data_IF_015947157346
#
_entry.id   IF_015947157346
#
_cell.length_a   1.000
_cell.length_b   1.000
_cell.length_c   1.000
_cell.angle_alpha   90.00
_cell.angle_beta   90.00
_cell.angle_gamma   90.00
#
_symmetry.space_group_name_H-M   'P 1'
#
loop_
_entity.id
_entity.type
_entity.pdbx_description
1 polymer ?
#
# COMPACT_ATOMS: atom_id res chain seq x y z
N UNK A 1 28.27 -5.89 -6.08
CA UNK A 1 28.06 -4.44 -5.23
C UNK A 1 27.42 -3.10 -6.19
N UNK A 2 27.60 -2.81 -7.32
CA UNK A 2 27.39 -1.76 -8.30
C UNK A 2 25.87 -2.17 -7.92
N UNK A 3 24.72 -3.09 -8.46
CA UNK A 3 23.56 -3.12 -8.75
C UNK A 3 22.55 -2.83 -7.76
N UNK A 4 23.23 -3.42 -6.14
CA UNK A 4 22.46 -2.83 -5.12
C UNK A 4 22.67 -0.88 -4.68
N UNK A 5 23.34 -0.65 -5.36
CA UNK A 5 24.02 0.97 -5.48
C UNK A 5 22.58 1.80 -6.59
N UNK A 6 22.48 1.08 -7.61
CA UNK A 6 21.55 1.41 -8.42
C UNK A 6 20.23 1.50 -8.14
N UNK A 7 19.36 0.14 -7.74
CA UNK A 7 18.53 0.13 -6.88
C UNK A 7 18.43 0.69 -5.76
N UNK A 8 18.92 1.30 -4.93
CA UNK A 8 18.41 2.40 -3.83
C UNK A 8 18.75 3.68 -4.73
N UNK A 9 18.88 3.80 -5.60
CA UNK A 9 18.93 5.40 -6.50
C UNK A 9 17.66 5.64 -7.43
N UNK A 10 17.00 4.56 -7.75
CA UNK A 10 15.88 4.67 -8.63
C UNK A 10 14.62 4.67 -7.32
N UNK A 11 14.85 3.96 -6.25
CA UNK A 11 14.07 4.06 -5.39
C UNK A 11 13.57 5.02 -4.96
N UNK A 12 14.63 6.27 -4.54
CA UNK A 12 15.05 7.40 -4.15
C UNK A 12 14.34 8.33 -5.24
N UNK A 13 14.90 7.89 -6.37
CA UNK A 13 14.19 9.07 -7.53
C UNK A 13 12.24 8.61 -7.60
N UNK A 14 12.30 7.64 -7.49
CA UNK A 14 10.73 7.16 -7.73
C UNK A 14 9.88 7.68 -6.63
N UNK A 15 10.67 7.80 -5.45
CA UNK A 15 9.89 8.24 -3.83
C UNK A 15 10.37 9.59 -4.04
N UNK A 16 11.04 10.49 -4.25
CA UNK A 16 10.82 12.13 -4.72
C UNK A 16 9.96 12.14 -5.50
N UNK A 17 9.66 11.63 -6.35
CA UNK A 17 8.85 12.04 -8.05
C UNK A 17 7.10 11.74 -7.37
N UNK A 18 6.77 10.66 -7.11
CA UNK A 18 5.33 10.10 -6.34
C UNK A 18 5.35 10.66 -5.06
N UNK A 19 6.28 11.81 -4.38
CA UNK A 19 5.86 12.48 -3.49
C UNK A 19 5.55 13.94 -3.93
N UNK A 20 6.60 14.70 -5.11
CA UNK A 20 6.07 15.67 -6.17
C UNK A 20 4.62 15.54 -6.87
N UNK A 21 4.49 14.82 -7.14
CA UNK A 21 3.19 14.58 -7.69
C UNK A 21 2.05 14.59 -6.67
N UNK A 22 2.35 14.21 -5.57
CA UNK A 22 1.28 13.69 -4.37
C UNK A 22 0.90 15.34 -4.15
N UNK A 23 1.84 16.43 -3.74
CA UNK A 23 1.78 17.53 -3.57
C UNK A 23 1.19 18.23 -4.53
N UNK A 24 1.82 17.95 -5.69
CA UNK A 24 1.39 18.96 -7.38
C UNK A 24 -0.28 18.63 -7.32
N UNK A 25 -0.76 17.62 -7.17
CA UNK A 25 -2.18 17.03 -7.79
C UNK A 25 -3.07 16.87 -6.70
N UNK A 26 -2.72 17.15 -5.48
CA UNK A 26 -3.72 17.13 -4.78
C UNK A 26 -3.90 18.48 -3.80
N UNK A 27 -4.97 18.90 -3.38
CA UNK A 27 -4.21 20.14 -2.31
C UNK A 27 -4.11 19.67 -0.67
N UNK A 28 -3.76 20.59 -0.02
CA UNK A 28 -3.70 20.39 1.55
C UNK A 28 -4.86 21.26 2.04
N UNK A 29 -5.59 20.46 2.82
CA UNK A 29 -5.89 18.83 2.34
C UNK A 29 -6.23 18.46 1.19
N UNK A 30 -6.50 17.54 0.97
CA UNK A 30 -7.12 16.93 -0.51
C UNK A 30 -8.33 16.46 0.69
N UNK A 31 -9.35 16.13 -0.58
CA UNK A 31 -10.70 15.53 -0.26
C UNK A 31 -10.73 14.33 0.85
N UNK A 32 -10.32 13.23 1.05
CA UNK A 32 -10.30 12.42 1.63
C UNK A 32 -9.55 12.52 3.07
N UNK A 33 -8.57 13.79 3.31
CA UNK A 33 -8.25 13.36 4.57
C UNK A 33 -8.21 14.01 5.80
N UNK A 34 -9.40 15.18 5.46
CA UNK A 34 -10.17 15.34 6.87
C UNK A 34 -11.14 14.58 7.32
N UNK A 35 -11.52 13.57 6.51
CA UNK A 35 -12.56 12.09 6.69
C UNK A 35 -11.55 11.22 7.47
N UNK A 36 -10.52 11.00 6.47
CA UNK A 36 -9.59 10.37 7.54
C UNK A 36 -8.90 10.50 8.61
N UNK A 37 -8.39 11.74 8.96
CA UNK A 37 -7.63 12.48 9.96
C UNK A 37 -8.76 12.43 11.39
N UNK A 38 -9.64 13.05 10.75
CA UNK A 38 -11.05 13.17 12.01
C UNK A 38 -11.29 12.28 12.82
N UNK A 39 -11.47 10.84 11.54
CA UNK A 39 -12.10 9.89 11.51
C UNK A 39 -10.90 9.40 13.01
N UNK A 40 -9.35 9.09 12.72
CA UNK A 40 -7.90 8.78 13.38
C UNK A 40 -8.37 9.41 14.24
N UNK A 41 -8.66 10.87 14.81
CA UNK A 41 -8.80 11.70 15.72
C UNK A 41 -9.39 11.38 16.68
N UNK A 42 -10.59 11.11 16.22
CA UNK A 42 -11.59 10.53 16.96
C UNK A 42 -11.93 9.34 17.27
N UNK A 43 -11.01 8.36 16.56
CA UNK A 43 -11.25 6.53 17.45
C UNK A 43 -9.51 6.89 18.70
N UNK A 44 -9.13 7.69 18.26
CA UNK A 44 -7.76 8.13 19.70
C UNK A 44 -8.61 8.80 20.90
N UNK A 45 -9.30 9.66 20.70
CA UNK A 45 -9.96 10.27 21.32
C UNK A 45 -11.25 10.77 21.29
N UNK A 46 -12.42 9.49 21.80
CA UNK A 46 -13.68 9.14 21.64
C UNK A 46 -14.16 10.67 22.10
N UNK A 47 -13.78 11.70 23.17
CA UNK A 47 -14.91 12.45 23.84
C UNK A 47 -14.63 13.95 22.50
N UNK A 48 -13.31 13.79 21.43
CA UNK A 48 -13.39 14.97 20.89
C UNK A 48 -14.20 14.94 19.44
N UNK A 49 -15.23 15.78 19.10
CA UNK A 49 -16.66 15.97 18.36
C UNK A 49 -17.43 14.69 19.02
N UNK A 50 -17.64 14.15 19.74
CA UNK A 50 -18.37 13.00 19.91
C UNK A 50 -20.09 13.04 19.91
N UNK A 51 -20.62 13.96 19.26
CA UNK A 51 -22.07 14.67 18.70
C UNK A 51 -22.14 14.52 17.09
N UNK A 52 -20.80 14.29 16.42
CA UNK A 52 -20.47 13.86 15.46
C UNK A 52 -20.66 12.70 14.69
N UNK A 53 -22.15 12.82 13.70
CA UNK A 53 -22.71 11.75 13.59
C UNK A 53 -21.70 11.16 12.37
N UNK A 54 -20.90 11.71 11.70
CA UNK A 54 -20.06 11.05 10.82
C UNK A 54 -19.08 10.52 11.59
N UNK A 55 -18.48 10.90 12.90
CA UNK A 55 -17.16 10.48 13.38
C UNK A 55 -17.68 8.94 14.17
N UNK A 56 -18.94 9.42 14.80
CA UNK A 56 -19.59 8.02 15.33
C UNK A 56 -20.13 7.06 14.49
N UNK A 57 -19.83 6.80 13.31
CA UNK A 57 -20.10 5.85 12.24
C UNK A 57 -19.03 4.86 12.58
N UNK A 58 -19.49 3.84 11.63
CA UNK A 58 -18.88 2.70 11.71
C UNK A 58 -17.37 2.84 10.95
N UNK A 59 -16.04 2.05 11.74
CA UNK A 59 -14.86 2.44 10.89
C UNK A 59 -14.38 1.69 9.84
N UNK A 60 -14.39 2.08 8.55
CA UNK A 60 -14.17 0.98 7.61
C UNK A 60 -12.59 0.93 7.46
N UNK A 61 -11.74 1.60 7.66
CA UNK A 61 -10.19 1.54 7.38
C UNK A 61 -9.89 1.75 9.22
N UNK A 62 -10.13 0.46 10.25
CA UNK A 62 -9.91 0.77 11.37
C UNK A 62 -8.38 0.24 10.98
N UNK A 63 -7.85 -0.33 11.10
CA UNK A 63 -5.95 -0.70 11.37
C UNK A 63 -5.64 0.63 10.65
N UNK A 64 -5.97 1.42 9.75
CA UNK A 64 -5.02 2.61 9.20
C UNK A 64 -5.76 3.83 10.57
N UNK A 65 -6.66 3.09 10.63
CA UNK A 65 -7.07 4.69 11.70
C UNK A 65 -6.36 4.88 12.76
N UNK A 66 -6.39 3.60 13.41
CA UNK A 66 -5.30 3.13 14.54
C UNK A 66 -3.61 4.07 14.35
N UNK A 67 -3.51 3.60 12.92
CA UNK A 67 -1.76 3.78 13.37
C UNK A 67 -1.94 5.84 12.63
N UNK A 68 -2.50 6.25 12.32
CA UNK A 68 -2.85 7.61 11.86
C UNK A 68 -3.13 8.31 13.33
N UNK A 69 -4.31 7.91 14.20
CA UNK A 69 -5.02 8.14 15.14
C UNK A 69 -3.75 8.72 16.09
N UNK A 70 -2.86 8.20 16.48
CA UNK A 70 -1.76 8.10 17.50
C UNK A 70 -1.30 9.45 17.50
N UNK A 71 -0.79 9.53 16.47
CA UNK A 71 -0.31 11.11 15.17
C UNK A 71 -0.86 11.85 15.53
N UNK A 72 -2.04 12.21 15.58
CA UNK A 72 -3.27 13.38 15.67
C UNK A 72 -3.43 13.74 17.07
N UNK A 73 -2.95 12.94 18.14
CA UNK A 73 -2.53 13.67 19.57
C UNK A 73 -1.57 14.17 19.70
N UNK A 74 0.01 13.82 19.48
CA UNK A 74 0.87 14.62 19.14
C UNK A 74 1.06 15.94 18.21
N UNK A 75 0.12 15.88 17.35
CA UNK A 75 0.63 16.65 15.84
C UNK A 75 -0.45 17.47 15.05
N UNK A 76 -0.41 18.29 14.73
CA UNK A 76 -1.20 19.00 13.82
C UNK A 76 -1.86 18.19 12.73
N UNK A 77 -3.18 17.79 12.15
CA UNK A 77 -3.91 17.86 11.28
C UNK A 77 -2.27 17.53 9.85
N UNK A 78 -2.46 19.25 9.40
CA UNK A 78 -1.46 19.38 8.59
C UNK A 78 -0.17 18.67 8.36
N UNK A 79 0.60 18.81 9.59
CA UNK A 79 1.69 18.03 10.08
C UNK A 79 2.00 16.21 9.62
N UNK A 80 0.52 16.11 10.29
CA UNK A 80 0.38 14.56 10.23
C UNK A 80 0.18 14.00 8.52
N UNK A 81 -0.78 14.81 7.98
CA UNK A 81 -0.82 15.04 6.22
C UNK A 81 0.57 14.62 5.57
N UNK A 82 1.26 15.84 5.83
CA UNK A 82 2.38 15.64 4.84
C UNK A 82 3.45 14.80 5.20
N UNK A 83 3.37 14.60 6.26
CA UNK A 83 4.34 13.10 6.88
C UNK A 83 3.76 11.85 6.44
N UNK A 84 2.58 11.81 6.78
CA UNK A 84 1.85 10.41 6.13
C UNK A 84 1.76 10.52 4.66
N UNK A 85 2.29 11.70 3.54
CA UNK A 85 1.85 11.76 2.01
C UNK A 85 3.31 11.13 2.22
N UNK A 86 4.69 11.27 2.47
CA UNK A 86 6.03 10.94 2.43
C UNK A 86 6.33 9.56 2.71
N UNK A 87 5.83 9.41 4.05
CA UNK A 87 5.62 7.65 4.22
C UNK A 87 5.03 6.65 3.16
N UNK A 88 3.89 7.36 2.87
CA UNK A 88 2.75 6.69 2.05
C UNK A 88 3.59 6.34 0.51
N UNK A 89 3.99 7.54 0.24
CA UNK A 89 4.45 7.38 -1.49
C UNK A 89 6.20 6.61 -1.39
N UNK A 90 6.51 6.97 0.02
CA UNK A 90 7.92 6.41 0.08
C UNK A 90 7.91 4.07 0.00
N UNK A 91 6.67 4.15 0.63
CA UNK A 91 6.02 2.86 0.37
C UNK A 91 5.31 2.42 -0.88
N UNK A 92 5.02 3.06 -1.41
CA UNK A 92 4.57 3.06 -3.21
C UNK A 92 5.72 2.80 -3.96
N UNK A 93 6.95 3.65 -3.32
CA UNK A 93 7.77 3.96 -4.28
C UNK A 93 8.63 2.51 -4.43
N UNK A 94 9.20 1.74 -3.01
CA UNK A 94 9.37 0.94 -2.60
C UNK A 94 8.92 -0.37 -3.49
N UNK A 95 7.70 -0.50 -3.25
CA UNK A 95 6.64 -1.60 -3.89
C UNK A 95 7.05 -1.62 -5.82
N UNK A 96 7.02 -0.75 -5.83
CA UNK A 96 7.12 0.34 -7.23
C UNK A 96 8.38 -0.60 -8.18
N UNK A 97 9.57 -0.54 -7.39
CA UNK A 97 10.80 -0.61 -8.33
C UNK A 97 10.96 -1.90 -7.46
N UNK A 98 10.29 -2.59 -6.62
CA UNK A 98 10.79 -3.85 -6.31
C UNK A 98 10.21 -4.50 -7.14
N UNK A 99 8.73 -4.31 -7.77
CA UNK A 99 7.90 -4.71 -8.73
C UNK A 99 9.06 -4.61 -10.08
N UNK A 100 9.07 -3.43 -10.56
CA UNK A 100 9.79 -3.41 -11.62
C UNK A 100 11.11 -4.33 -11.89
N UNK A 101 11.82 -4.17 -10.69
CA UNK A 101 12.57 -5.30 -10.31
C UNK A 101 12.32 -6.97 -10.94
N UNK A 102 11.49 -7.30 -10.15
CA UNK A 102 10.58 -8.84 -10.32
C UNK A 102 10.57 -9.14 -11.99
N UNK A 103 9.71 -7.89 -12.83
CA UNK A 103 9.72 -8.09 -14.17
C UNK A 103 11.17 -7.58 -15.09
N UNK A 104 12.44 -7.35 -14.41
CA UNK A 104 13.37 -7.58 -15.28
C UNK A 104 13.71 -6.04 -15.37
N UNK A 105 12.90 -4.96 -15.09
CA UNK A 105 12.97 -3.89 -15.76
C UNK A 105 14.76 -3.18 -15.09
N UNK A 106 15.23 -2.33 -16.10
CA UNK A 106 16.48 -1.71 -15.62
C UNK A 106 16.08 -1.00 -14.60
N UNK A 107 16.71 -0.07 -14.12
CA UNK A 107 16.43 1.00 -12.87
C UNK A 107 15.88 2.38 -13.96
N UNK A 108 16.51 2.28 -15.02
CA UNK A 108 15.73 3.53 -15.67
C UNK A 108 14.65 3.53 -15.74
N UNK A 109 14.14 2.60 -16.56
CA UNK A 109 12.85 1.57 -16.99
C UNK A 109 12.10 1.91 -15.61
N UNK A 110 12.68 1.12 -14.28
CA UNK A 110 11.49 1.61 -13.30
C UNK A 110 11.49 3.19 -12.93
N UNK A 111 12.28 3.85 -13.35
CA UNK A 111 12.10 5.64 -13.25
C UNK A 111 11.12 5.92 -13.85
N UNK A 112 10.78 5.59 -15.85
CA UNK A 112 10.37 5.85 -16.88
C UNK A 112 9.19 5.49 -16.78
N UNK A 113 8.92 4.05 -15.93
CA UNK A 113 7.78 3.24 -15.90
C UNK A 113 6.61 3.80 -15.10
N UNK A 114 7.03 4.42 -13.79
CA UNK A 114 6.78 5.53 -12.54
C UNK A 114 6.34 6.98 -13.06
N UNK A 115 6.75 7.73 -14.19
CA UNK A 115 6.92 8.74 -14.93
C UNK A 115 5.36 8.45 -15.60
N UNK A 116 5.45 7.39 -16.56
CA UNK A 116 4.31 7.00 -17.14
C UNK A 116 2.69 6.68 -16.46
N UNK A 117 2.86 6.33 -15.71
CA UNK A 117 1.76 5.76 -14.75
C UNK A 117 1.49 7.02 -13.92
N UNK A 118 2.61 7.91 -13.58
CA UNK A 118 1.64 9.59 -13.08
C UNK A 118 1.01 9.97 -14.41
N UNK A 119 1.84 10.00 -15.58
CA UNK A 119 0.54 10.62 -16.28
C UNK A 119 -0.43 10.00 -16.58
N UNK A 120 -0.32 8.73 -16.85
CA UNK A 120 -1.72 8.02 -16.80
C UNK A 120 -3.14 8.27 -15.63
N UNK A 121 -2.24 8.35 -14.53
CA UNK A 121 -2.86 8.57 -13.38
C UNK A 121 -3.59 10.01 -13.40
N UNK A 122 -2.93 11.08 -14.38
CA UNK A 122 -3.71 12.41 -13.87
C UNK A 122 -4.11 12.91 -15.69
N UNK A 123 -4.14 11.76 -16.44
CA UNK A 123 -4.77 11.53 -17.53
C UNK A 123 -6.75 11.22 -17.49
N UNK A 124 -6.46 10.29 -16.27
CA UNK A 124 -7.87 9.83 -15.63
C UNK A 124 -7.60 8.37 -14.69
N UNK A 125 -8.17 8.11 -13.76
CA UNK A 125 -8.73 7.62 -13.41
C UNK A 125 -10.38 6.48 -13.39
N UNK A 126 -10.34 5.51 -13.67
CA UNK A 126 -11.20 4.60 -13.46
C UNK A 126 -11.42 4.33 -12.07
N UNK A 127 -13.20 4.91 -12.53
CA UNK A 127 -13.76 5.38 -10.92
C UNK A 127 -13.69 6.45 -10.24
N UNK A 128 -12.70 7.32 -10.47
CA UNK A 128 -12.44 8.74 -10.03
C UNK A 128 -11.44 8.01 -8.87
N UNK A 129 -10.76 7.25 -8.51
CA UNK A 129 -9.78 6.33 -7.42
C UNK A 129 -8.68 6.80 -8.00
N UNK A 130 -7.56 7.91 -7.30
CA UNK A 130 -6.16 8.37 -7.90
C UNK A 130 -5.54 7.25 -6.70
N UNK A 131 -4.07 5.96 -7.04
CA UNK A 131 -3.35 5.99 -6.31
C UNK A 131 -2.09 7.08 -5.83
N UNK A 132 -1.84 8.17 -6.71
CA UNK A 132 -1.05 9.18 -6.02
C UNK A 132 -1.90 10.12 -5.95
N UNK A 133 -1.92 10.88 -4.91
CA UNK A 133 -3.18 11.98 -3.69
C UNK A 133 -3.10 11.91 -2.56
N UNK A 134 -3.40 12.01 -1.86
CA UNK A 134 -3.64 12.53 -0.26
C UNK A 134 -3.41 11.46 0.51
N UNK A 135 -3.19 11.47 1.78
CA UNK A 135 -2.98 10.73 3.07
C UNK A 135 -4.19 9.85 3.28
N UNK A 136 -4.76 8.85 2.96
CA UNK A 136 -5.61 7.78 3.05
C UNK A 136 -5.19 6.63 3.07
N UNK A 137 -5.76 5.76 3.65
CA UNK A 137 -5.90 4.10 3.69
C UNK A 137 -5.28 3.45 2.54
N UNK A 138 -5.66 4.17 1.04
CA UNK A 138 -5.58 3.22 0.08
C UNK A 138 -4.34 3.66 -0.51
N UNK A 139 -3.30 4.60 -0.41
CA UNK A 139 -2.08 4.71 -0.64
C UNK A 139 -1.17 3.56 -0.05
N UNK A 140 -0.85 3.19 1.22
CA UNK A 140 0.06 2.64 1.28
C UNK A 140 -0.23 1.13 1.40
N UNK A 141 -1.93 0.94 1.47
CA UNK A 141 -2.12 -0.47 0.75
C UNK A 141 -1.72 -0.77 -0.90
N UNK A 142 -1.52 0.29 -1.70
CA UNK A 142 -1.50 0.19 -3.03
C UNK A 142 0.20 -0.53 -2.88
N UNK A 143 1.13 0.43 -2.13
CA UNK A 143 2.41 -0.07 -2.04
C UNK A 143 2.56 -0.93 -1.57
N UNK A 144 2.13 -1.63 -0.34
CA UNK A 144 2.37 -3.08 0.31
C UNK A 144 1.58 -4.19 -1.07
N UNK A 145 0.77 -3.74 -1.87
CA UNK A 145 0.04 -4.58 -2.88
C UNK A 145 1.06 -4.83 -3.79
N UNK A 146 2.05 -3.80 -4.49
CA UNK A 146 2.82 -4.15 -5.26
C UNK A 146 4.19 -4.45 -5.06
N UNK A 147 4.81 -4.75 -3.66
CA UNK A 147 5.48 -5.20 -2.72
C UNK A 147 4.88 -6.81 -2.91
N UNK A 148 3.76 -7.00 -2.49
CA UNK A 148 3.02 -8.61 -2.43
C UNK A 148 3.17 -9.31 -3.52
N UNK A 149 2.79 -8.42 -5.43
CA UNK A 149 3.13 -9.13 -6.54
C UNK A 149 4.59 -9.11 -6.61
N UNK A 150 5.46 -8.14 -6.23
CA UNK A 150 6.68 -8.52 -6.31
C UNK A 150 7.72 -10.01 -5.70
N UNK A 151 7.19 -10.19 -4.57
CA UNK A 151 7.61 -11.14 -3.83
C UNK A 151 6.83 -12.36 -4.29
N UNK A 152 5.81 -12.38 -5.03
CA UNK A 152 4.93 -13.39 -5.59
C UNK A 152 5.33 -14.01 -6.83
N UNK A 153 6.06 -12.64 -7.84
CA UNK A 153 6.56 -13.01 -8.82
C UNK A 153 8.21 -14.04 -8.93
N UNK A 154 9.08 -13.18 -7.89
CA UNK A 154 10.33 -13.38 -7.36
C UNK A 154 9.96 -15.00 -7.31
N UNK A 155 8.75 -15.43 -6.47
CA UNK A 155 9.25 -16.69 -5.83
C UNK A 155 9.34 -17.57 -7.12
N UNK A 156 8.20 -17.60 -8.25
CA UNK A 156 7.23 -18.34 -9.19
C UNK A 156 8.09 -18.49 -10.07
N UNK A 157 9.02 -17.35 -10.50
CA UNK A 157 10.31 -17.40 -11.54
C UNK A 157 11.45 -18.20 -11.22
N UNK A 158 11.49 -18.93 -9.96
CA UNK A 158 12.45 -20.10 -9.46
C UNK A 158 12.35 -21.06 -9.42
N UNK A 159 12.85 -21.83 -10.03
CA UNK A 159 12.55 -23.78 -10.36
C UNK A 159 12.37 -24.22 -8.71
N UNK A 160 12.79 -23.71 -7.65
CA UNK A 160 12.23 -23.94 -6.52
C UNK A 160 12.13 -22.78 -5.88
N UNK A 161 10.69 -22.72 -5.33
CA UNK A 161 9.42 -21.67 -4.44
C UNK A 161 11.00 -21.09 -3.50
N UNK A 162 10.98 -19.58 -3.18
CA UNK A 162 11.97 -19.00 -2.47
C UNK A 162 10.70 -18.59 -1.89
N UNK A 163 11.08 -19.53 -0.38
CA UNK A 163 10.30 -19.11 0.41
C UNK A 163 10.37 -17.77 1.47
N UNK A 164 11.26 -17.33 1.38
CA UNK A 164 11.52 -15.97 1.39
C UNK A 164 10.70 -14.64 1.06
N UNK A 165 10.85 -15.17 -0.15
CA UNK A 165 9.75 -14.19 -1.15
C UNK A 165 8.15 -14.16 -0.53
N UNK A 166 7.62 -15.54 -0.61
CA UNK A 166 6.39 -16.16 -0.54
C UNK A 166 5.79 -14.88 0.75
N UNK A 167 6.47 -15.33 1.72
CA UNK A 167 6.47 -14.83 2.92
C UNK A 167 6.23 -13.27 3.37
N UNK A 168 7.16 -12.63 2.66
CA UNK A 168 6.76 -10.95 1.97
C UNK A 168 5.24 -11.04 1.30
N UNK A 169 5.20 -12.07 0.29
CA UNK A 169 3.95 -11.81 -0.56
C UNK A 169 3.26 -11.88 0.71
N UNK A 170 2.86 -13.00 1.27
CA UNK A 170 1.51 -13.35 1.89
C UNK A 170 1.32 -12.09 3.38
N UNK A 171 2.44 -11.57 3.95
CA UNK A 171 2.78 -10.70 5.02
C UNK A 171 1.95 -9.10 3.96
N UNK A 172 2.86 -8.42 3.23
CA UNK A 172 1.98 -7.55 2.56
C UNK A 172 0.90 -7.36 1.83
N UNK A 173 0.28 -8.86 1.66
CA UNK A 173 -1.07 -8.87 1.10
C UNK A 173 -1.46 -8.83 2.29
N UNK A 174 -1.34 -9.50 3.26
CA UNK A 174 -2.59 -9.42 4.59
C UNK A 174 -2.56 -7.93 5.00
N UNK A 175 -1.10 -7.06 5.13
CA UNK A 175 -1.04 -5.82 5.44
C UNK A 175 -1.93 -4.61 4.94
N UNK A 176 -1.60 -4.99 3.56
CA UNK A 176 -2.37 -4.46 3.10
C UNK A 176 -4.13 -4.33 2.75
N UNK A 177 -4.56 -5.32 2.96
CA UNK A 177 -6.43 -6.00 3.38
C UNK A 177 -6.58 -5.69 4.46
N UNK A 178 -5.51 -5.06 5.67
CA UNK A 178 -5.85 -4.63 7.07
C UNK A 178 -6.09 -3.48 6.81
N UNK A 179 -5.18 -2.79 6.11
CA UNK A 179 -5.37 -1.22 5.90
C UNK A 179 -6.23 -0.77 5.18
N UNK A 180 -6.80 -1.40 4.08
CA UNK A 180 -7.82 -0.99 2.65
C UNK A 180 -8.19 -1.76 2.21
N UNK A 181 -9.46 -2.69 2.77
CA UNK A 181 -10.49 -3.86 2.46
C UNK A 181 -10.31 -4.12 0.59
N UNK A 182 -10.77 -3.10 0.57
CA UNK A 182 -10.67 -3.19 -1.25
C UNK A 182 -9.51 -3.09 -1.45
N UNK A 183 -8.47 -2.26 -1.96
CA UNK A 183 -7.78 -2.67 -2.45
C UNK A 183 -6.56 -3.75 -2.08
N UNK A 184 -6.25 -3.96 -0.98
CA UNK A 184 -5.38 -5.40 -0.93
C UNK A 184 -6.20 -6.42 0.01
N UNK A 185 -7.55 -6.45 0.05
CA UNK A 185 -8.28 -7.61 0.20
C UNK A 185 -8.55 -8.20 -1.78
N UNK A 186 -8.73 -7.38 -2.55
CA UNK A 186 -9.05 -7.89 -4.00
C UNK A 186 -7.52 -8.39 -4.57
N UNK A 187 -6.68 -7.87 -4.16
CA UNK A 187 -5.37 -8.26 -5.10
C UNK A 187 -5.13 -9.85 -4.28
N UNK A 188 -5.36 -9.71 -2.52
CA UNK A 188 -4.92 -10.97 -1.63
C UNK A 188 -5.75 -12.47 -2.87
N UNK A 189 -7.29 -12.05 -3.62
CA UNK A 189 -7.47 -12.97 -3.57
C UNK A 189 -7.27 -13.25 -5.25
N UNK A 190 -6.80 -12.35 -6.22
CA UNK A 190 -6.09 -12.30 -7.12
C UNK A 190 -4.71 -13.29 -7.33
N UNK A 191 -3.66 -12.64 -6.00
CA UNK A 191 -2.58 -13.63 -5.77
C UNK A 191 -3.12 -15.12 -5.28
N UNK A 192 -3.95 -15.54 -4.78
CA UNK A 192 -4.32 -16.67 -4.14
C UNK A 192 -4.99 -17.06 -5.72
N UNK A 193 -5.44 -16.82 -5.99
CA UNK A 193 -5.99 -17.44 -7.29
C UNK A 193 -5.14 -17.37 -8.62
N UNK A 194 -3.70 -16.92 -8.70
CA UNK A 194 -2.44 -16.76 -9.47
C UNK A 194 -2.02 -18.00 -9.22
N UNK A 195 -1.54 -17.78 -7.64
CA UNK A 195 -0.68 -19.28 -7.12
C UNK A 195 -1.48 -20.70 -7.75
N UNK A 196 -2.45 -20.46 -6.86
CA UNK A 196 -3.43 -21.58 -7.33
C UNK A 196 -2.99 -22.32 -8.81
N UNK A 197 -3.58 -21.28 -9.78
CA UNK A 197 -3.30 -21.80 -11.40
C UNK A 197 -1.96 -21.93 -12.20
N UNK A 198 -0.81 -21.24 -11.31
CA UNK A 198 0.13 -20.95 -12.08
C UNK A 198 1.41 -21.50 -11.67
N UNK A 199 1.46 -22.32 -10.17
CA UNK A 199 2.32 -22.33 -9.20
C UNK A 199 2.46 -23.71 -9.71
N UNK A 200 3.36 -24.33 -10.07
CA UNK A 200 4.23 -26.12 -9.79
C UNK A 200 4.02 -26.56 -8.17
N UNK A 201 3.99 -28.15 -8.51
CA UNK A 201 3.97 -28.99 -7.27
C UNK A 201 2.64 -28.77 -6.41
N UNK A 202 2.91 -29.59 -5.46
CA UNK A 202 1.20 -29.87 -4.57
C UNK A 202 0.75 -28.94 -4.16
N UNK A 203 -0.78 -28.96 -4.08
CA UNK A 203 -1.41 -28.08 -3.19
C UNK A 203 -0.72 -27.22 -1.70
N UNK A 204 -0.15 -28.21 -1.09
CA UNK A 204 0.51 -27.48 0.64
C UNK A 204 1.73 -26.72 -0.12
N UNK A 205 2.10 -26.79 -1.27
CA UNK A 205 3.60 -26.25 -1.67
C UNK A 205 2.92 -24.64 -2.28
N UNK A 206 1.70 -24.76 -3.15
CA UNK A 206 0.99 -24.01 -3.30
C UNK A 206 0.82 -23.04 -2.53
N UNK A 207 -0.06 -23.36 -1.31
CA UNK A 207 -0.48 -22.45 -0.15
C UNK A 207 0.56 -22.43 1.29
N UNK A 208 2.09 -23.09 0.88
CA UNK A 208 2.99 -22.33 1.90
C UNK A 208 3.36 -20.84 1.29
N UNK A 209 2.31 -19.72 1.75
CA UNK A 209 2.83 -18.62 1.89
C UNK A 209 1.58 -17.28 2.20
N UNK A 210 0.73 -18.08 1.12
CA UNK A 210 -0.45 -17.33 1.06
C UNK A 210 -1.64 -17.73 2.20
N UNK A 211 -1.25 -18.57 3.24
CA UNK A 211 -1.83 -18.70 4.80
C UNK A 211 -1.04 -18.05 5.60
N UNK A 212 -0.26 -17.22 5.12
CA UNK A 212 0.72 -15.92 5.98
C UNK A 212 -0.35 -14.66 5.76
N UNK A 213 -1.43 -14.42 4.74
CA UNK A 213 -2.47 -13.85 3.98
C UNK A 213 -3.29 -13.61 5.55
N UNK A 214 -3.73 -14.65 5.28
CA UNK A 214 -4.80 -15.14 7.01
C UNK A 214 -4.68 -14.07 8.12
N UNK A 215 -3.36 -14.28 8.43
CA UNK A 215 -3.21 -13.69 9.95
C UNK A 215 -3.36 -12.40 9.93
N UNK A 216 -2.83 -11.25 8.72
CA UNK A 216 -2.85 -10.33 9.00
C UNK A 216 -4.34 -9.55 8.24
N UNK A 217 -4.60 -10.42 7.89
CA UNK A 217 -6.28 -10.30 6.94
C UNK A 217 -7.32 -10.52 8.29
N UNK A 218 -6.97 -11.20 9.32
CA UNK A 218 -7.92 -11.68 10.37
C UNK A 218 -8.15 -9.75 11.09
N UNK A 219 -7.01 -9.43 11.15
CA UNK A 219 -6.93 -8.12 11.66
C UNK A 219 -7.96 -7.07 10.42
N UNK A 220 -8.11 -7.11 9.67
CA UNK A 220 -9.10 -6.38 8.82
C UNK A 220 -10.37 -7.18 9.25
N UNK A 221 -10.45 -7.98 9.62
CA UNK A 221 -12.28 -8.51 9.97
C UNK A 221 -12.41 -8.23 11.56
N UNK A 222 -11.29 -7.81 12.38
CA UNK A 222 -11.83 -7.36 13.85
C UNK A 222 -12.31 -6.41 13.40
N UNK A 223 -13.93 -6.32 14.68
CA UNK A 223 -14.43 -5.24 14.18
C UNK A 223 -14.48 -3.98 15.03
N UNK A 224 -14.60 -3.27 14.54
CA UNK A 224 -14.02 -1.40 14.42
C UNK A 224 -14.73 -0.51 14.35
#
# INVERSE_FOLDING_TARGET
MPAARCGRASAACVWLFFTAISFLIAPLPAVNEPHYLCKARALADPAWCSRDFFLQSANAHYCFLQLAGGSTLIATPWLVTIIGRIVSCGLLAQGWVRLATALHLSPIHSCLSAVIFAACNLAGSFSGEWVLGGFESKVPAWGLALLAIAGWLTAVQHATPQKSSLITAGLCSGLGSSLHPVVGGWLAVCLCSAQLLAAPGNLRTRLHGLLLFSVPALLAALPG
#
